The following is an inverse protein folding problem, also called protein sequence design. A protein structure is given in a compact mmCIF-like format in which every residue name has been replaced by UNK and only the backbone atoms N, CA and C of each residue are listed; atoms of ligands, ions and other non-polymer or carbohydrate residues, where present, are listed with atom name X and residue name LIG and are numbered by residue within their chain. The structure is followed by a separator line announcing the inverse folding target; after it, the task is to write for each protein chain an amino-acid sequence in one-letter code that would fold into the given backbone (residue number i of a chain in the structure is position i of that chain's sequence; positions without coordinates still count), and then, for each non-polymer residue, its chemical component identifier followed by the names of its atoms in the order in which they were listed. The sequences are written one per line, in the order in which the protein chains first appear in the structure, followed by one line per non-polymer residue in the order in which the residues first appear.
data_IF_951179564554
#
_entry.id   IF_951179564554
#
_cell.length_a   1.000
_cell.length_b   1.000
_cell.length_c   1.000
_cell.angle_alpha   90.00
_cell.angle_beta   90.00
_cell.angle_gamma   90.00
#
_symmetry.space_group_name_H-M   'P 1'
#
loop_
_entity.id
_entity.type
_entity.pdbx_description
1 polymer ?
#
# COMPACT_ATOMS: atom_id res chain seq x y z
N UNK A 1 8.93 2.02 8.79
CA UNK A 1 8.83 1.01 9.77
C UNK A 1 7.80 0.55 10.11
N UNK A 2 6.62 0.14 9.42
CA UNK A 2 4.57 -0.09 10.15
C UNK A 2 4.90 -0.97 10.98
N UNK A 3 4.48 -1.21 11.65
CA UNK A 3 4.54 -2.14 13.23
C UNK A 3 3.50 -2.82 12.89
N UNK A 4 3.44 -4.34 12.01
CA UNK A 4 2.91 -5.23 11.42
C UNK A 4 2.91 -5.87 12.49
N UNK A 5 2.15 -5.40 13.56
CA UNK A 5 0.74 -5.79 14.67
C UNK A 5 -0.30 -6.40 13.80
N UNK A 6 -0.31 -7.48 13.81
CA UNK A 6 -1.38 -8.42 13.71
C UNK A 6 -2.61 -7.76 14.67
N UNK A 7 -3.73 -7.27 14.71
CA UNK A 7 -4.69 -7.07 15.99
C UNK A 7 -4.91 -7.44 16.81
N UNK A 8 -4.88 -7.70 18.13
CA UNK A 8 -4.88 -8.56 19.18
C UNK A 8 -6.04 -9.29 19.13
N UNK A 9 -6.77 -10.50 19.44
CA UNK A 9 -8.01 -11.17 19.07
C UNK A 9 -8.76 -10.91 20.04
N UNK A 10 -9.86 -10.31 19.81
CA UNK A 10 -11.05 -10.44 21.01
C UNK A 10 -11.53 -11.63 21.48
N UNK A 11 -11.86 -11.35 22.88
CA UNK A 11 -12.45 -12.86 23.45
C UNK A 11 -13.65 -12.31 23.95
N UNK A 12 -14.86 -13.80 23.36
CA UNK A 12 -15.93 -13.53 23.57
C UNK A 12 -16.27 -15.12 24.61
N UNK A 13 -17.56 -15.16 24.63
CA UNK A 13 -18.26 -16.13 25.35
C UNK A 13 -19.81 -16.34 26.04
N UNK A 14 -20.38 -17.37 25.54
CA UNK A 14 -21.40 -17.35 26.21
C UNK A 14 -21.75 -18.96 27.54
N UNK A 15 -22.89 -18.53 28.06
CA UNK A 15 -23.17 -19.46 29.34
C UNK A 15 -24.28 -20.01 29.09
N UNK A 16 -24.58 -21.39 29.47
CA UNK A 16 -26.10 -22.23 29.06
C UNK A 16 -26.06 -22.69 30.86
N UNK A 17 -27.86 -22.75 31.16
CA UNK A 17 -28.06 -23.48 32.46
C UNK A 17 -27.90 -24.90 32.23
N UNK A 18 -27.54 -25.88 32.99
CA UNK A 18 -27.23 -27.53 32.97
C UNK A 18 -26.56 -28.01 34.11
N UNK A 19 -27.07 -28.84 34.39
CA UNK A 19 -27.06 -29.47 35.49
C UNK A 19 -26.17 -30.69 36.11
N UNK A 20 -25.20 -31.00 36.37
CA UNK A 20 -24.54 -32.09 36.89
C UNK A 20 -25.29 -33.29 37.75
N UNK A 21 -25.30 -34.20 36.95
CA UNK A 21 -26.50 -35.42 37.50
C UNK A 21 -25.25 -36.90 37.61
N UNK A 22 -24.00 -36.58 37.06
CA UNK A 22 -22.85 -37.43 37.41
C UNK A 22 -21.67 -36.58 38.65
N UNK A 23 -20.40 -37.60 38.12
CA UNK A 23 -19.50 -37.32 38.93
C UNK A 23 -18.43 -36.23 37.88
N UNK A 24 -17.93 -35.45 38.02
CA UNK A 24 -16.75 -34.60 37.32
C UNK A 24 -15.47 -35.31 36.68
N UNK A 25 -15.39 -36.66 37.88
CA UNK A 25 -14.45 -37.51 36.94
C UNK A 25 -15.16 -38.84 35.92
N UNK A 26 -16.08 -38.43 35.63
CA UNK A 26 -16.85 -39.29 34.89
C UNK A 26 -16.96 -38.22 32.82
N UNK A 27 -17.64 -37.21 33.55
CA UNK A 27 -17.40 -36.02 32.30
C UNK A 27 -15.79 -35.86 31.74
N UNK A 28 -15.32 -35.68 32.83
CA UNK A 28 -13.60 -35.65 31.97
C UNK A 28 -13.19 -36.60 31.40
N UNK A 29 -13.39 -38.50 32.22
CA UNK A 29 -13.32 -39.46 31.23
C UNK A 29 -14.24 -39.32 30.04
N UNK A 30 -15.24 -39.12 30.22
CA UNK A 30 -15.83 -38.85 28.48
C UNK A 30 -15.79 -38.06 27.63
N UNK A 31 -15.14 -36.89 28.22
CA UNK A 31 -14.26 -36.07 27.48
C UNK A 31 -13.07 -36.80 26.67
N UNK A 32 -12.26 -37.07 27.94
CA UNK A 32 -10.94 -37.76 27.19
C UNK A 32 -10.82 -38.60 26.07
N UNK A 33 -11.90 -39.09 25.26
CA UNK A 33 -11.91 -39.84 24.08
C UNK A 33 -11.77 -38.91 23.04
N UNK A 34 -11.77 -37.75 23.34
CA UNK A 34 -11.53 -36.32 22.04
C UNK A 34 -9.69 -36.14 22.06
N UNK A 35 -8.94 -37.07 21.56
CA UNK A 35 -7.24 -36.17 21.76
C UNK A 35 -7.05 -35.18 21.21
N UNK A 36 -8.08 -34.34 20.97
CA UNK A 36 -7.25 -33.07 20.42
C UNK A 36 -7.80 -31.60 21.72
N UNK A 37 -8.48 -32.44 22.89
CA UNK A 37 -8.77 -31.23 24.08
C UNK A 37 -7.61 -31.58 24.84
N UNK A 38 -7.25 -31.00 25.50
CA UNK A 38 -6.33 -30.75 26.82
C UNK A 38 -7.55 -30.36 27.93
N UNK A 39 -7.52 -31.18 29.20
CA UNK A 39 -8.71 -31.41 30.20
C UNK A 39 -7.74 -31.43 31.61
N UNK A 40 -8.85 -30.72 32.11
CA UNK A 40 -8.01 -30.33 33.38
C UNK A 40 -9.11 -29.89 34.66
N UNK A 41 -9.13 -30.73 35.59
CA UNK A 41 -10.16 -31.34 36.35
C UNK A 41 -9.79 -30.48 37.70
N UNK A 42 -10.47 -28.98 37.77
CA UNK A 42 -10.79 -28.15 38.93
C UNK A 42 -11.19 -28.53 40.45
N UNK A 43 -11.34 -28.05 41.07
CA UNK A 43 -11.95 -28.58 42.22
C UNK A 43 -13.72 -28.42 42.47
N UNK A 44 -14.45 -27.50 41.34
CA UNK A 44 -15.67 -26.74 40.95
C UNK A 44 -15.84 -27.36 40.28
N UNK A 45 -15.19 -28.18 38.87
CA UNK A 45 -15.50 -28.18 37.68
C UNK A 45 -14.45 -29.05 36.58
N UNK A 46 -14.57 -29.52 35.51
CA UNK A 46 -14.23 -29.71 34.54
C UNK A 46 -13.99 -28.53 33.40
N UNK A 47 -12.59 -28.01 33.30
CA UNK A 47 -12.09 -26.92 31.73
C UNK A 47 -11.70 -28.14 30.94
N UNK A 48 -12.01 -27.80 29.92
CA UNK A 48 -11.56 -28.18 28.67
C UNK A 48 -11.09 -27.12 27.69
N UNK A 49 -10.09 -27.33 27.04
CA UNK A 49 -9.43 -26.43 25.68
C UNK A 49 -8.64 -26.86 24.72
N UNK A 50 -9.74 -26.13 23.87
CA UNK A 50 -9.14 -26.77 22.63
C UNK A 50 -8.25 -25.22 22.20
N UNK A 51 -7.25 -25.91 22.11
CA UNK A 51 -6.22 -24.61 21.33
C UNK A 51 -5.39 -25.02 19.59
N UNK A 52 -6.46 -24.34 18.73
CA UNK A 52 -6.46 -24.68 17.50
C UNK A 52 -4.95 -23.68 16.86
N UNK A 53 -3.99 -22.92 17.26
CA UNK A 53 -3.24 -22.02 17.16
C UNK A 53 -2.65 -21.11 17.79
N UNK A 54 -0.90 -21.60 17.85
CA UNK A 54 -0.11 -20.18 18.70
C UNK A 54 0.49 -20.01 17.87
N UNK A 55 0.71 -18.50 18.40
CA UNK A 55 1.52 -17.73 17.88
C UNK A 55 2.88 -18.47 17.53
N UNK A 56 4.10 -17.69 17.01
CA UNK A 56 5.38 -18.21 17.15
C UNK A 56 6.48 -17.75 18.71
N UNK A 57 5.53 -17.04 19.34
CA UNK A 57 6.40 -17.20 21.05
C UNK A 57 5.29 -18.36 21.66
N UNK A 58 4.57 -19.31 21.17
CA UNK A 58 3.50 -20.10 21.63
C UNK A 58 2.70 -19.97 22.46
N UNK A 59 2.46 -18.49 22.48
CA UNK A 59 0.81 -17.95 23.08
C UNK A 59 -0.35 -18.76 22.83
N UNK A 60 -1.36 -19.33 22.89
CA UNK A 60 -2.24 -19.38 22.26
C UNK A 60 -3.14 -18.08 21.55
N UNK A 61 -3.09 -18.46 20.29
CA UNK A 61 -3.37 -16.86 19.54
C UNK A 61 -5.27 -17.34 19.13
N UNK A 62 -5.49 -18.50 19.02
CA UNK A 62 -6.77 -19.38 18.62
C UNK A 62 -7.04 -20.45 19.41
N UNK A 63 -8.30 -20.11 20.35
CA UNK A 63 -8.49 -21.16 21.51
C UNK A 63 -10.01 -20.52 21.77
N UNK A 64 -10.74 -22.31 22.40
CA UNK A 64 -11.92 -22.44 23.11
C UNK A 64 -11.61 -23.21 23.57
N UNK A 65 -12.25 -22.41 25.19
CA UNK A 65 -12.31 -23.05 25.80
C UNK A 65 -13.92 -23.37 27.10
N UNK A 66 -13.71 -24.64 27.30
CA UNK A 66 -15.32 -24.94 28.11
C UNK A 66 -15.17 -25.49 29.77
N UNK A 67 -16.07 -24.51 29.98
CA UNK A 67 -16.17 -24.76 31.72
C UNK A 67 -17.23 -25.47 31.99
N UNK A 68 -17.10 -26.82 32.45
CA UNK A 68 -18.57 -27.33 33.12
C UNK A 68 -18.64 -27.54 34.45
N UNK A 69 -19.23 -26.59 35.25
CA UNK A 69 -19.35 -26.57 36.41
C UNK A 69 -20.54 -27.06 37.14
N UNK A 70 -21.25 -26.67 38.01
CA UNK A 70 -22.15 -27.82 38.89
C UNK A 70 -24.12 -27.23 38.16
N UNK A 71 -23.98 -26.11 37.86
CA UNK A 71 -25.15 -26.17 37.53
C UNK A 71 -25.15 -24.79 36.16
N UNK A 72 -23.77 -24.76 35.26
CA UNK A 72 -23.72 -24.03 34.04
C UNK A 72 -22.21 -24.51 33.75
N UNK A 73 -22.34 -24.20 32.39
CA UNK A 73 -21.47 -24.52 31.00
C UNK A 73 -21.21 -23.50 30.57
N UNK A 74 -19.62 -22.88 30.77
CA UNK A 74 -19.52 -21.36 29.81
C UNK A 74 -18.43 -21.95 28.89
N UNK A 75 -18.73 -21.42 28.25
CA UNK A 75 -17.96 -21.33 26.56
C UNK A 75 -17.16 -19.91 26.45
N UNK A 76 -16.11 -19.90 26.47
CA UNK A 76 -14.93 -18.84 26.17
C UNK A 76 -13.86 -19.29 24.96
N UNK A 77 -13.68 -17.90 24.12
CA UNK A 77 -13.44 -18.64 22.80
C UNK A 77 -12.58 -16.86 22.31
N UNK A 78 -11.85 -16.95 21.64
CA UNK A 78 -10.91 -15.83 21.07
C UNK A 78 -11.61 -15.97 19.16
N UNK A 79 -11.90 -14.37 19.00
CA UNK A 79 -12.31 -14.27 17.63
C UNK A 79 -10.95 -13.37 17.36
N UNK A 80 -10.09 -14.13 15.94
CA UNK A 80 -9.41 -13.64 15.45
C UNK A 80 -9.61 -12.35 14.68
N UNK A 81 -8.73 -11.25 13.60
CA UNK A 81 -9.41 -10.09 13.51
C UNK A 81 -9.43 -10.52 12.12
N UNK A 82 -9.46 -11.86 11.56
CA UNK A 82 -9.88 -12.80 10.21
C UNK A 82 -10.99 -12.86 9.61
N UNK A 83 -11.33 -13.21 11.27
CA UNK A 83 -12.60 -14.05 11.15
C UNK A 83 -14.11 -13.51 11.80
N UNK A 84 -14.91 -13.40 11.53
CA UNK A 84 -16.19 -12.74 11.67
C UNK A 84 -16.31 -13.50 12.54
N UNK A 85 -17.14 -12.54 13.89
CA UNK A 85 -17.54 -12.81 15.42
C UNK A 85 -18.95 -14.19 15.31
N UNK A 86 -19.76 -13.85 14.44
CA UNK A 86 -20.64 -15.07 13.97
C UNK A 86 -20.00 -16.35 13.50
N UNK A 87 -19.13 -16.40 12.81
CA UNK A 87 -18.61 -17.51 12.18
C UNK A 87 -17.81 -18.52 13.29
N UNK A 88 -17.31 -17.51 14.30
CA UNK A 88 -16.41 -17.92 15.45
C UNK A 88 -17.63 -19.12 16.38
N UNK A 89 -18.50 -17.73 16.55
CA UNK A 89 -19.24 -18.82 17.63
C UNK A 89 -19.71 -19.80 17.21
N UNK A 90 -20.49 -19.90 15.87
CA UNK A 90 -20.92 -21.31 15.18
C UNK A 90 -19.97 -22.69 15.36
N UNK A 91 -18.76 -21.97 14.79
CA UNK A 91 -17.45 -23.12 15.13
C UNK A 91 -17.60 -23.65 16.26
N UNK A 92 -17.40 -22.91 17.61
CA UNK A 92 -17.42 -23.07 18.71
C UNK A 92 -18.74 -23.97 19.15
N UNK A 93 -19.89 -23.40 19.26
CA UNK A 93 -21.16 -23.87 19.36
C UNK A 93 -20.93 -25.26 18.62
N UNK A 94 -20.71 -25.74 17.55
CA UNK A 94 -20.22 -27.23 17.01
C UNK A 94 -19.85 -27.88 17.86
N UNK A 95 -18.67 -27.52 18.40
CA UNK A 95 -18.15 -28.25 19.40
C UNK A 95 -18.52 -28.49 20.36
N UNK A 96 -19.10 -27.62 20.76
CA UNK A 96 -19.73 -27.57 22.81
C UNK A 96 -20.92 -28.54 22.40
N UNK A 97 -21.43 -28.32 21.15
CA UNK A 97 -23.06 -29.43 20.69
C UNK A 97 -22.14 -31.04 20.75
N UNK A 98 -20.92 -30.88 20.03
CA UNK A 98 -20.03 -32.43 19.62
C UNK A 98 -19.53 -33.27 21.76
N UNK A 99 -19.07 -32.23 21.62
CA UNK A 99 -19.03 -32.51 24.13
C UNK A 99 -20.15 -32.35 24.31
N UNK A 100 -21.35 -31.99 24.44
CA UNK A 100 -22.49 -32.23 24.87
C UNK A 100 -23.14 -33.65 24.85
N UNK A 101 -23.15 -33.90 23.63
CA UNK A 101 -23.80 -35.55 23.18
C UNK A 101 -22.75 -36.56 23.65
N UNK A 102 -21.38 -36.57 24.24
CA UNK A 102 -20.33 -37.21 24.95
C UNK A 102 -20.58 -37.07 26.30
N UNK A 103 -21.15 -36.40 27.07
CA UNK A 103 -21.39 -35.89 28.90
C UNK A 103 -22.94 -36.11 28.55
N UNK A 104 -23.75 -36.45 27.76
CA UNK A 104 -24.85 -36.70 28.20
C UNK A 104 -25.79 -37.35 29.46
N UNK A 105 -25.08 -38.73 29.65
CA UNK A 105 -25.11 -39.66 31.04
C UNK A 105 -25.22 -38.94 31.83
N UNK A 106 -24.20 -38.29 32.23
CA UNK A 106 -23.51 -37.00 33.63
C UNK A 106 -24.23 -35.68 33.49
N UNK A 107 -24.63 -34.99 32.80
CA UNK A 107 -25.27 -33.63 32.08
C UNK A 107 -26.47 -33.83 32.13
N UNK A 108 -27.53 -33.37 32.11
CA UNK A 108 -28.83 -33.05 32.17
C UNK A 108 -28.66 -31.24 31.57
N UNK A 109 -29.02 -30.99 30.44
CA UNK A 109 -29.10 -29.55 30.03
C UNK A 109 -30.54 -29.71 29.11
N UNK A 110 -30.99 -27.98 29.54
CA UNK A 110 -32.35 -27.12 29.12
C UNK A 110 -32.02 -27.47 27.22
N UNK A 111 -32.53 -28.70 26.86
CA UNK A 111 -32.46 -28.29 25.29
C UNK A 111 -33.59 -27.28 24.48
N UNK A 112 -33.89 -26.46 25.78
CA UNK A 112 -34.98 -25.06 25.52
C UNK A 112 -33.48 -24.09 24.67
N UNK A 113 -32.49 -24.21 25.71
CA UNK A 113 -31.65 -23.13 25.72
C UNK A 113 -30.68 -23.52 24.81
N UNK A 114 -30.27 -24.94 24.30
CA UNK A 114 -29.47 -25.34 23.16
C UNK A 114 -30.08 -24.74 21.83
N UNK A 115 -31.53 -25.15 22.00
CA UNK A 115 -32.20 -24.22 20.29
C UNK A 115 -32.76 -22.96 20.23
N UNK A 116 -32.62 -22.37 21.29
CA UNK A 116 -32.45 -21.06 21.14
C UNK A 116 -31.14 -20.43 21.02
N UNK A 117 -29.72 -20.79 20.98
CA UNK A 117 -28.96 -20.93 21.19
C UNK A 117 -28.41 -20.98 19.75
N UNK A 118 -28.93 -22.46 19.26
CA UNK A 118 -28.41 -23.07 17.85
C UNK A 118 -29.60 -21.91 16.57
N UNK A 119 -30.83 -21.35 16.75
CA UNK A 119 -31.69 -20.78 16.40
C UNK A 119 -30.81 -18.99 16.68
N UNK A 120 -30.64 -18.34 17.56
CA UNK A 120 -29.91 -16.93 17.38
C UNK A 120 -28.79 -17.49 16.62
N UNK A 121 -27.54 -18.11 16.00
CA UNK A 121 -26.52 -18.35 15.71
C UNK A 121 -27.23 -18.79 14.38
N UNK A 122 -27.83 -19.04 13.81
CA UNK A 122 -28.22 -19.70 12.86
C UNK A 122 -29.45 -18.03 12.25
N UNK A 123 -29.56 -17.17 12.99
CA UNK A 123 -30.13 -16.04 12.32
C UNK A 123 -29.16 -14.88 11.96
N UNK A 124 -28.18 -15.11 12.80
CA UNK A 124 -27.08 -14.53 12.57
C UNK A 124 -26.59 -14.56 11.58
N UNK A 125 -26.21 -16.09 11.36
CA UNK A 125 -25.85 -16.30 9.96
C UNK A 125 -26.19 -16.09 8.39
N UNK A 126 -27.84 -16.23 8.72
CA UNK A 126 -28.35 -15.69 7.89
C UNK A 126 -28.43 -14.01 7.82
N UNK A 127 -28.70 -13.07 8.34
CA UNK A 127 -28.24 -11.96 8.36
C UNK A 127 -27.10 -11.30 8.11
N UNK A 128 -25.80 -12.04 8.11
CA UNK A 128 -24.32 -12.64 7.91
C UNK A 128 -24.39 -12.51 6.49
N UNK A 129 -24.83 -13.71 5.80
CA UNK A 129 -24.60 -14.25 5.13
C UNK A 129 -25.73 -13.31 3.71
N UNK A 130 -26.84 -12.72 4.03
CA UNK A 130 -27.89 -11.94 3.38
C UNK A 130 -27.12 -10.33 3.12
N UNK A 131 -26.44 -10.05 4.54
CA UNK A 131 -25.89 -9.10 5.07
C UNK A 131 -24.84 -7.98 3.48
N UNK A 132 -23.99 -9.42 3.82
CA UNK A 132 -23.08 -9.27 2.70
C UNK A 132 -23.28 -9.69 1.40
N UNK A 133 -23.74 -10.03 0.73
CA UNK A 133 -24.61 -10.27 -0.50
C UNK A 133 -24.76 -8.69 -0.85
N UNK A 134 -25.89 -8.02 -0.16
CA UNK A 134 -26.05 -6.52 -0.89
C UNK A 134 -24.74 -5.53 -1.02
N UNK A 135 -23.81 -5.77 0.39
CA UNK A 135 -22.77 -5.00 0.42
C UNK A 135 -21.57 -5.47 -0.51
N UNK A 136 -21.36 -6.71 -0.71
CA UNK A 136 -20.12 -6.82 -1.42
C UNK A 136 -20.82 -6.60 -3.23
N UNK A 137 -22.00 -6.40 -3.31
CA UNK A 137 -22.57 -6.11 -4.72
C UNK A 137 -22.25 -5.03 -4.83
N UNK A 138 -22.26 -3.78 -3.58
CA UNK A 138 -22.15 -2.29 -3.88
C UNK A 138 -20.70 -2.33 -4.00
N UNK A 139 -19.67 -2.71 -3.13
CA UNK A 139 -18.42 -2.79 -3.74
C UNK A 139 -17.81 -3.68 -5.03
N UNK A 140 -18.83 -4.02 -5.12
CA UNK A 140 -18.15 -4.66 -6.88
C UNK A 140 -18.59 -3.43 -7.89
N UNK A 141 -19.91 -3.06 -7.58
CA UNK A 141 -20.20 -1.82 -8.61
C UNK A 141 -19.18 -0.72 -8.34
N UNK A 142 -18.57 -0.28 -7.24
CA UNK A 142 -17.77 0.79 -6.97
C UNK A 142 -16.59 0.17 -7.86
N UNK A 143 -15.90 -1.05 -7.04
CA UNK A 143 -14.58 -1.55 -7.65
C UNK A 143 -14.09 -0.99 -9.34
N UNK A 144 -15.36 -1.57 -10.08
CA UNK A 144 -15.69 -2.18 -11.39
C UNK A 144 -16.01 -0.69 -12.08
N UNK A 145 -16.62 0.73 -11.44
CA UNK A 145 -16.28 2.04 -12.07
C UNK A 145 -15.26 2.66 -11.43
N UNK A 146 -14.45 2.06 -10.46
CA UNK A 146 -13.30 2.70 -10.26
C UNK A 146 -12.29 2.42 -11.29
N UNK A 147 -12.35 0.91 -11.96
CA UNK A 147 -11.35 0.38 -12.65
C UNK A 147 -11.59 0.55 -13.99
N UNK A 148 -12.86 1.20 -14.48
CA UNK A 148 -13.07 1.88 -15.81
C UNK A 148 -12.70 2.99 -15.73
N UNK A 149 -12.42 3.99 -14.35
CA UNK A 149 -12.28 5.41 -14.36
C UNK A 149 -10.71 5.62 -14.77
N UNK A 150 -9.77 4.50 -13.90
CA UNK A 150 -8.72 4.02 -13.82
C UNK A 150 -8.11 3.75 -15.75
N UNK A 151 -8.88 3.06 -16.16
CA UNK A 151 -8.97 2.56 -17.82
C UNK A 151 -8.43 3.80 -18.29
N UNK A 152 -9.90 4.64 -18.45
CA UNK A 152 -9.90 5.74 -18.88
C UNK A 152 -8.42 6.54 -18.74
N UNK A 153 -8.30 6.98 -17.20
CA UNK A 153 -7.41 7.79 -17.31
C UNK A 153 -5.89 7.09 -17.50
N UNK A 154 -5.82 6.31 -17.24
CA UNK A 154 -4.58 5.84 -18.38
C UNK A 154 -4.56 5.90 -19.15
N UNK A 155 -6.02 5.57 -20.28
CA UNK A 155 -5.28 6.00 -21.76
C UNK A 155 -5.41 7.37 -22.13
N UNK A 156 -5.94 8.00 -21.20
CA UNK A 156 -5.73 9.59 -21.50
C UNK A 156 -4.29 9.69 -20.88
N UNK A 157 -3.66 9.64 -20.26
CA UNK A 157 -1.90 10.02 -19.59
C UNK A 157 -1.17 9.47 -21.32
N UNK A 158 -0.83 8.18 -21.10
CA UNK A 158 -0.71 7.99 -22.51
C UNK A 158 -0.80 8.44 -23.93
N UNK A 159 -1.45 9.25 -24.01
CA UNK A 159 -2.38 9.87 -25.31
C UNK A 159 -1.32 10.75 -24.93
N UNK A 160 -1.07 11.75 -23.89
CA UNK A 160 -0.76 13.11 -23.33
C UNK A 160 0.62 12.54 -23.42
N UNK A 161 1.55 11.49 -23.05
CA UNK A 161 2.81 11.42 -23.28
C UNK A 161 3.18 11.25 -24.29
N UNK A 162 2.53 10.60 -25.50
CA UNK A 162 3.09 10.28 -26.56
C UNK A 162 3.13 12.22 -27.72
N UNK A 163 1.85 12.50 -26.84
CA UNK A 163 1.90 13.96 -27.86
C UNK A 163 2.87 14.92 -27.39
N UNK A 164 3.13 14.85 -25.98
CA UNK A 164 4.33 15.47 -25.51
C UNK A 164 5.69 14.98 -25.79
N UNK A 165 5.93 13.67 -26.04
CA UNK A 165 7.01 13.38 -26.61
C UNK A 165 7.45 13.73 -28.14
N UNK A 166 5.81 13.78 -28.92
CA UNK A 166 6.50 14.15 -30.28
C UNK A 166 6.45 15.68 -30.53
N UNK A 167 6.17 16.13 -29.46
CA UNK A 167 6.07 17.62 -29.28
C UNK A 167 7.46 18.28 -28.99
N UNK A 168 8.23 17.46 -28.02
CA UNK A 168 9.59 17.74 -27.56
C UNK A 168 10.62 17.16 -28.41
N UNK A 169 10.26 16.24 -29.63
CA UNK A 169 11.46 15.86 -30.38
C UNK A 169 10.90 17.02 -31.23
N UNK A 170 10.01 17.43 -31.50
CA UNK A 170 10.09 18.93 -32.69
C UNK A 170 10.96 19.63 -32.21
N UNK A 171 10.42 20.44 -31.06
CA UNK A 171 11.24 21.20 -30.11
C UNK A 171 12.54 21.11 -30.28
N UNK A 172 12.53 20.36 -30.26
CA UNK A 172 14.89 19.73 -29.66
C UNK A 172 15.24 19.65 -31.28
N UNK A 173 14.53 19.49 -32.51
CA UNK A 173 15.15 19.60 -34.00
C UNK A 173 15.16 21.11 -33.98
N UNK A 174 14.20 21.71 -33.68
CA UNK A 174 14.02 23.20 -34.09
C UNK A 174 14.96 24.01 -33.15
N UNK A 175 15.44 23.60 -32.15
CA UNK A 175 16.68 24.21 -31.53
C UNK A 175 17.72 23.41 -31.94
N UNK A 176 17.73 22.67 -32.22
CA UNK A 176 19.30 22.41 -33.11
C UNK A 176 19.60 22.94 -34.01
N UNK A 177 18.93 23.13 -35.06
CA UNK A 177 18.58 23.51 -36.31
C UNK A 177 18.84 24.68 -35.70
N UNK A 178 18.31 26.01 -34.35
CA UNK A 178 18.75 26.83 -34.36
C UNK A 178 19.99 27.50 -33.79
N UNK A 179 20.68 26.38 -33.17
CA UNK A 179 22.08 26.52 -32.71
C UNK A 179 22.99 26.49 -33.84
N UNK A 180 22.30 25.37 -35.31
CA UNK A 180 23.35 25.19 -36.30
C UNK A 180 23.85 27.05 -36.85
N UNK A 181 21.90 27.50 -37.05
CA UNK A 181 22.00 28.72 -37.60
C UNK A 181 22.96 29.90 -37.17
N UNK A 182 22.59 29.63 -35.65
CA UNK A 182 23.29 30.77 -34.74
C UNK A 182 25.09 30.45 -34.41
N UNK A 183 25.83 29.19 -34.74
CA UNK A 183 27.21 28.67 -35.01
C UNK A 183 28.01 29.51 -35.76
N UNK A 184 27.01 28.84 -37.68
CA UNK A 184 27.07 29.99 -38.80
C UNK A 184 27.30 30.98 -38.61
N UNK A 185 26.24 32.00 -37.95
CA UNK A 185 26.45 33.11 -37.48
C UNK A 185 27.43 33.89 -36.98
N UNK A 186 27.86 33.09 -36.26
CA UNK A 186 28.66 33.87 -35.04
C UNK A 186 29.80 33.28 -35.07
N UNK A 187 30.25 32.66 -36.10
CA UNK A 187 31.55 32.10 -36.75
C UNK A 187 32.29 31.37 -35.32
N UNK A 188 31.66 30.59 -34.45
CA UNK A 188 32.61 30.27 -33.24
C UNK A 188 32.99 30.92 -32.35
N UNK A 189 33.27 32.23 -32.31
CA UNK A 189 33.49 33.02 -31.61
C UNK A 189 32.50 33.93 -30.54
N UNK A 190 32.50 33.81 -29.13
CA UNK A 190 31.60 35.64 -28.85
C UNK A 190 32.03 37.04 -28.96
N UNK A 191 31.24 37.49 -28.66
CA UNK A 191 31.42 39.42 -29.48
C UNK A 191 32.42 39.84 -27.92
N UNK A 192 32.28 39.32 -26.84
CA UNK A 192 33.73 39.63 -25.94
C UNK A 192 34.87 38.96 -25.80
N UNK A 193 35.10 37.47 -26.49
CA UNK A 193 36.14 37.14 -26.91
C UNK A 193 36.89 37.76 -28.11
N UNK A 194 35.85 38.33 -29.11
CA UNK A 194 36.34 38.94 -30.48
C UNK A 194 36.51 39.90 -29.66
N UNK A 195 36.06 41.45 -29.09
CA UNK A 195 36.66 42.33 -28.36
C UNK A 195 37.60 42.24 -28.01
N UNK A 196 38.24 41.42 -26.86
CA UNK A 196 39.57 41.39 -26.83
C UNK A 196 40.31 40.87 -27.56
N UNK A 197 40.22 40.08 -28.40
CA UNK A 197 41.50 39.84 -29.79
C UNK A 197 41.74 40.73 -30.67
N UNK A 198 40.89 41.58 -30.25
CA UNK A 198 40.41 42.94 -31.53
C UNK A 198 41.76 44.01 -30.94
N UNK A 199 41.27 44.08 -29.56
CA UNK A 199 42.35 44.79 -29.07
C UNK A 199 43.63 44.44 -28.94
N UNK A 200 44.45 43.08 -28.84
CA UNK A 200 45.13 42.38 -28.37
C UNK A 200 46.25 42.74 -29.87
N UNK A 201 45.28 42.52 -30.98
CA UNK A 201 45.70 42.35 -32.18
C UNK A 201 46.51 44.08 -32.52
N UNK A 202 45.04 45.32 -32.40
CA UNK A 202 45.57 46.52 -32.41
C UNK A 202 46.49 47.05 -31.40
N UNK A 203 46.95 46.08 -30.17
CA UNK A 203 48.50 46.22 -29.50
C UNK A 203 49.68 45.64 -30.24
N UNK A 204 49.28 44.59 -30.30
CA UNK A 204 50.21 43.73 -31.36
C UNK A 204 51.01 44.46 -32.80
N UNK A 205 49.91 44.96 -32.97
CA UNK A 205 50.44 46.35 -34.54
C UNK A 205 50.11 47.01 -34.46
N UNK A 206 50.64 48.00 -33.45
CA UNK A 206 51.42 49.05 -33.26
C UNK A 206 49.68 50.38 -33.35
N UNK A 207 48.16 49.90 -32.98
CA UNK A 207 47.30 50.63 -33.14
C UNK A 207 46.24 49.95 -34.62
N UNK A 208 46.79 49.45 -35.31
CA UNK A 208 46.81 49.54 -36.55
C UNK A 208 45.63 47.82 -36.45
N UNK A 209 44.67 48.00 -37.27
CA UNK A 209 43.64 46.84 -38.01
C UNK A 209 43.53 46.83 -38.70
N UNK A 210 44.26 45.81 -39.94
CA UNK A 210 43.67 45.15 -40.72
C UNK A 210 42.32 44.00 -41.10
N UNK A 211 41.15 44.66 -40.85
CA UNK A 211 40.13 43.98 -41.45
C UNK A 211 39.89 42.37 -42.18
N UNK A 212 40.43 42.64 -43.53
CA UNK A 212 40.13 41.70 -44.24
C UNK A 212 41.19 40.40 -43.63
N UNK A 213 42.14 41.22 -42.91
CA UNK A 213 43.79 39.75 -42.59
C UNK A 213 43.32 39.47 -40.99
N UNK A 214 42.69 40.37 -40.22
CA UNK A 214 42.02 39.91 -39.01
C UNK A 214 40.58 38.84 -38.91
N UNK A 215 39.91 39.26 -39.84
CA UNK A 215 39.25 38.37 -40.11
C UNK A 215 39.15 36.82 -40.51
N UNK A 216 40.06 36.96 -42.13
CA UNK A 216 40.58 35.50 -41.78
C UNK A 216 41.58 34.51 -40.98
N UNK A 217 42.42 35.17 -40.01
CA UNK A 217 43.43 34.82 -39.33
C UNK A 217 42.34 33.70 -38.11
N UNK A 218 41.48 34.73 -38.05
CA UNK A 218 40.26 34.43 -36.55
C UNK A 218 39.07 33.82 -36.97
N UNK A 219 38.93 33.75 -38.53
CA UNK A 219 38.14 32.77 -39.17
C UNK A 219 36.30 33.44 -38.73
N UNK A 220 36.38 34.40 -38.68
CA UNK A 220 35.14 35.46 -38.14
C UNK A 220 34.95 36.44 -39.74
N UNK A 221 33.45 36.68 -39.97
CA UNK A 221 32.85 37.35 -40.95
C UNK A 221 33.60 39.31 -40.57
N UNK A 222 33.88 39.11 -41.95
CA UNK A 222 34.02 40.67 -41.86
C UNK A 222 33.14 42.38 -41.17
N UNK A 223 31.96 42.00 -41.88
CA UNK A 223 31.43 42.74 -41.62
C UNK A 223 30.91 42.41 -39.62
N UNK A 224 31.32 41.53 -39.40
CA UNK A 224 31.32 41.25 -37.89
C UNK A 224 32.67 41.73 -37.34
N UNK A 225 33.99 41.73 -37.64
CA UNK A 225 34.68 42.70 -37.62
C UNK A 225 34.79 44.11 -36.38
N UNK A 226 34.05 44.50 -37.73
CA UNK A 226 33.44 45.88 -38.44
C UNK A 226 32.72 46.10 -37.20
N UNK A 227 31.18 45.20 -37.24
CA UNK A 227 30.36 45.74 -36.00
C UNK A 227 30.90 45.96 -34.77
N UNK A 228 31.40 44.90 -33.74
CA UNK A 228 32.52 44.86 -33.09
C UNK A 228 33.38 46.25 -32.64
N UNK A 229 34.52 46.71 -33.70
CA UNK A 229 35.40 47.76 -33.76
C UNK A 229 34.27 49.11 -33.69
N UNK A 230 33.24 48.98 -34.14
CA UNK A 230 32.53 49.82 -33.92
C UNK A 230 31.47 50.53 -32.70
N UNK A 231 31.40 49.05 -32.15
CA UNK A 231 31.33 48.72 -30.52
C UNK A 231 31.93 49.38 -30.01
N UNK A 232 33.18 49.14 -29.90
CA UNK A 232 34.59 49.21 -29.21
C UNK A 232 34.67 50.54 -29.22
N UNK A 233 34.75 50.86 -30.31
CA UNK A 233 35.02 52.73 -30.62
C UNK A 233 33.50 53.77 -29.63
N UNK A 234 32.37 53.37 -29.95
CA UNK A 234 30.87 54.25 -29.40
C UNK A 234 31.57 53.75 -27.48
N UNK A 235 32.26 52.92 -27.43
CA UNK A 235 31.91 52.64 -25.97
C UNK A 235 33.29 52.75 -25.05
N UNK A 236 34.59 53.87 -25.82
CA UNK A 236 35.52 54.39 -25.64
C UNK A 236 36.50 53.99 -25.24
N UNK A 237 36.20 52.38 -25.98
CA UNK A 237 37.78 51.33 -25.44
C UNK A 237 38.62 51.11 -27.01
N UNK A 238 38.28 52.30 -27.65
CA UNK A 238 39.11 52.72 -28.88
C UNK A 238 38.82 53.77 -29.52
N UNK A 239 39.73 54.66 -29.79
CA UNK A 239 39.75 55.81 -30.60
C UNK A 239 40.41 55.82 -32.47
N UNK A 240 38.93 56.56 -32.89
CA UNK A 240 39.55 56.14 -34.52
C UNK A 240 40.44 57.39 -34.60
N UNK A 241 41.18 57.30 -35.03
CA UNK A 241 42.30 58.24 -35.64
C UNK A 241 42.26 57.82 -37.23
N UNK A 242 42.08 59.28 -37.95
CA UNK A 242 41.81 59.59 -39.29
C UNK A 242 43.30 59.87 -39.81
#
# INVERSE_FOLDING_TARGET
MVEDGAPEPKVDGFRMTAKLTGKFSDVAKALSTISFLKIAKEKEGVGVAYVESRSIDKTPYLFSMMKFKKDEIEAIYTVPSNVSPTKRKLDVLRYLLNMITLIEPHYAIDNKVVYQLVEETMRQMEDYTSGDYKSLYKEYDQLKREVENLRRSSMIYRNQVKSLSKENYELKNENDEYKVRFEKLRGGISDSVLSTRIQNWIMDHNGSINIVEFAKYNRVPEARVEDVLNRLVRQGYLEQIQ
#
